data_IF_881912801818
#
_entry.id   IF_881912801818
#
_cell.length_a   1.000
_cell.length_b   1.000
_cell.length_c   1.000
_cell.angle_alpha   90.00
_cell.angle_beta   90.00
_cell.angle_gamma   90.00
#
_symmetry.space_group_name_H-M   'P 1'
#
loop_
_entity.id
_entity.type
_entity.pdbx_description
1 polymer ?
#
# COMPACT_ATOMS: atom_id res chain seq x y z
N UNK A 1 12.76 -10.52 -39.95
CA UNK A 1 12.07 -9.79 -39.15
C UNK A 1 13.05 -8.38 -38.79
N UNK A 2 12.14 -7.39 -39.04
CA UNK A 2 12.57 -5.55 -39.15
C UNK A 2 12.84 -6.04 -37.47
N UNK A 3 14.05 -4.96 -37.43
CA UNK A 3 14.67 -4.55 -35.56
C UNK A 3 13.57 -3.49 -35.34
N UNK A 4 12.99 -3.10 -36.07
CA UNK A 4 11.86 -1.32 -35.73
C UNK A 4 10.88 -1.96 -35.03
N UNK A 5 10.01 -3.63 -34.93
CA UNK A 5 8.73 -3.81 -34.57
C UNK A 5 9.51 -4.57 -33.04
N UNK A 6 10.75 -4.47 -32.80
CA UNK A 6 11.52 -4.99 -31.65
C UNK A 6 10.94 -3.96 -30.42
N UNK A 7 9.92 -3.56 -30.23
CA UNK A 7 9.61 -2.46 -29.09
C UNK A 7 9.55 -2.48 -28.02
N UNK A 8 10.15 -1.69 -27.09
CA UNK A 8 10.03 -1.93 -25.66
C UNK A 8 8.54 -2.12 -24.80
N UNK A 9 9.05 -3.31 -24.25
CA UNK A 9 7.55 -4.45 -23.72
C UNK A 9 7.45 -3.53 -22.15
N UNK A 10 6.22 -3.41 -21.95
CA UNK A 10 6.13 -2.67 -20.50
C UNK A 10 5.82 -3.92 -19.69
N UNK A 11 6.37 -3.93 -18.38
CA UNK A 11 6.15 -5.22 -17.44
C UNK A 11 4.51 -4.91 -16.70
N UNK A 12 3.72 -5.42 -16.75
CA UNK A 12 2.32 -5.65 -16.43
C UNK A 12 2.73 -5.53 -14.61
N UNK A 13 3.32 -5.55 -14.16
CA UNK A 13 3.66 -4.89 -12.64
C UNK A 13 3.48 -3.52 -12.84
N UNK A 14 4.26 -2.95 -13.85
CA UNK A 14 3.84 -1.59 -13.97
C UNK A 14 2.76 -1.23 -13.81
N UNK A 15 1.52 -1.59 -14.89
CA UNK A 15 0.29 -1.32 -14.80
C UNK A 15 -0.67 -1.70 -13.48
N UNK A 16 0.01 -2.34 -13.06
CA UNK A 16 -1.04 -2.92 -11.43
C UNK A 16 -0.57 -1.55 -10.39
N UNK A 17 0.37 -1.36 -10.32
CA UNK A 17 1.35 -0.17 -9.77
C UNK A 17 0.64 1.18 -9.93
N UNK A 18 0.50 1.75 -11.02
CA UNK A 18 -0.14 2.70 -11.78
C UNK A 18 -1.87 2.94 -11.49
N UNK A 19 -2.65 1.46 -11.42
CA UNK A 19 -3.81 1.25 -11.22
C UNK A 19 -4.08 1.70 -9.60
N UNK A 20 -3.16 1.16 -9.14
CA UNK A 20 -2.97 1.18 -7.43
C UNK A 20 -2.85 2.91 -7.16
N UNK A 21 -2.07 3.63 -7.45
CA UNK A 21 -1.78 4.78 -7.19
C UNK A 21 -2.91 5.95 -7.77
N UNK A 22 -3.54 5.45 -8.95
CA UNK A 22 -4.83 5.95 -9.65
C UNK A 22 -6.09 5.67 -8.43
N UNK A 23 -5.64 4.89 -8.05
CA UNK A 23 -6.96 4.33 -7.32
C UNK A 23 -6.99 5.14 -5.65
N UNK A 24 -5.55 4.86 -5.51
CA UNK A 24 -5.44 5.59 -3.73
C UNK A 24 -5.88 7.07 -3.66
N UNK A 25 -5.05 7.62 -5.18
CA UNK A 25 -5.13 9.30 -5.16
C UNK A 25 -6.90 9.41 -4.98
N UNK A 26 -7.61 9.22 -5.93
CA UNK A 26 -9.17 8.91 -6.02
C UNK A 26 -9.70 8.58 -3.99
N UNK A 27 -9.24 7.32 -3.76
CA UNK A 27 -9.88 7.39 -2.48
C UNK A 27 -9.24 8.66 -1.48
N UNK A 28 -8.14 8.94 -1.64
CA UNK A 28 -7.75 10.13 -0.49
C UNK A 28 -8.46 11.70 -1.07
N UNK A 29 -8.71 11.86 -2.28
CA UNK A 29 -9.67 12.98 -2.15
C UNK A 29 -10.88 13.25 -1.78
N UNK A 30 -11.56 11.89 -1.73
CA UNK A 30 -13.03 11.55 -1.48
C UNK A 30 -13.51 12.34 -0.59
N UNK A 31 -12.83 12.36 0.53
CA UNK A 31 -13.44 12.46 2.03
C UNK A 31 -12.42 13.82 2.73
N UNK A 32 -11.43 14.19 2.14
CA UNK A 32 -10.79 15.71 2.46
C UNK A 32 -10.17 15.21 4.11
N UNK A 33 -10.21 14.26 4.42
CA UNK A 33 -9.29 13.66 5.57
C UNK A 33 -7.77 13.95 5.16
N UNK A 34 -6.89 14.02 4.22
CA UNK A 34 -5.90 14.01 3.87
C UNK A 34 -5.52 14.81 2.66
N UNK A 35 -3.61 15.23 2.82
CA UNK A 35 -3.20 15.41 1.26
C UNK A 35 -2.09 14.87 0.75
N UNK A 36 -2.28 14.09 -0.05
CA UNK A 36 -1.14 13.88 -0.87
C UNK A 36 0.39 14.52 -0.81
N UNK A 37 1.36 14.81 -0.11
CA UNK A 37 2.57 15.41 0.18
C UNK A 37 3.66 15.45 -1.11
N UNK A 38 3.58 13.87 -1.32
CA UNK A 38 4.76 13.23 -1.72
C UNK A 38 4.30 12.24 -2.44
N UNK A 39 4.84 11.85 -3.85
CA UNK A 39 4.88 11.19 -4.91
C UNK A 39 6.31 10.30 -4.49
N UNK A 40 6.78 9.38 -3.66
CA UNK A 40 8.03 8.58 -3.42
C UNK A 40 9.05 7.84 -4.39
N UNK A 41 8.25 8.14 -5.85
CA UNK A 41 8.79 7.06 -6.74
C UNK A 41 10.53 7.06 -6.63
N UNK A 42 11.62 7.57 -5.98
CA UNK A 42 12.60 7.34 -5.83
C UNK A 42 13.11 7.15 -4.00
N UNK A 43 12.18 6.90 -3.63
CA UNK A 43 12.18 6.22 -2.21
C UNK A 43 12.30 5.18 -2.27
N UNK A 44 13.28 3.99 -1.25
CA UNK A 44 13.74 2.79 -1.28
C UNK A 44 12.82 2.19 -0.93
N UNK A 45 11.14 2.50 -0.17
CA UNK A 45 10.31 1.90 0.52
C UNK A 45 8.85 2.30 1.04
N UNK A 46 8.92 3.20 0.07
CA UNK A 46 7.01 3.53 0.11
C UNK A 46 7.01 4.60 -1.43
N UNK A 47 5.55 4.51 -1.62
CA UNK A 47 4.99 5.12 -2.93
C UNK A 47 4.83 6.29 -2.76
N UNK A 48 3.94 6.54 -1.52
CA UNK A 48 3.46 8.24 -1.32
C UNK A 48 3.51 8.33 -0.31
N UNK A 49 3.14 9.60 0.22
CA UNK A 49 3.44 10.30 1.79
C UNK A 49 1.83 11.42 1.71
N UNK A 50 1.26 10.87 3.03
CA UNK A 50 -0.31 11.80 3.50
C UNK A 50 -0.33 12.42 4.27
N UNK A 51 -0.71 13.68 4.42
CA UNK A 51 -0.34 14.66 5.42
C UNK A 51 -2.05 14.58 6.00
N UNK A 52 -1.94 14.16 7.01
CA UNK A 52 -3.70 14.28 8.13
C UNK A 52 -3.81 15.65 8.08
N UNK A 53 -5.06 15.95 7.82
CA UNK A 53 -5.63 17.79 7.99
C UNK A 53 -6.99 17.52 8.96
N UNK A 54 -7.04 18.34 9.79
CA UNK A 54 -8.07 18.75 10.18
C UNK A 54 -9.33 20.57 9.54
N UNK A 55 -10.10 20.03 8.73
CA UNK A 55 -10.55 20.79 7.42
C UNK A 55 -9.85 21.57 6.94
N UNK A 56 -9.22 22.36 7.59
CA UNK A 56 -7.92 23.99 6.45
C UNK A 56 -6.89 23.70 7.51
N UNK A 57 -7.03 23.01 8.48
CA UNK A 57 -5.69 23.10 9.02
C UNK A 57 -4.72 21.96 9.12
N UNK A 58 -3.50 21.95 8.65
CA UNK A 58 -2.66 21.53 8.43
C UNK A 58 -1.98 20.65 9.94
N UNK A 59 -1.95 19.37 10.13
CA UNK A 59 -1.28 18.74 11.18
C UNK A 59 -0.23 18.72 11.30
N UNK A 60 0.69 18.41 10.28
CA UNK A 60 1.87 18.09 9.75
C UNK A 60 2.22 16.54 10.34
N UNK A 61 1.42 15.55 10.48
CA UNK A 61 1.17 14.24 11.27
C UNK A 61 1.30 13.93 9.70
N UNK A 62 1.80 12.82 9.76
CA UNK A 62 2.57 12.25 8.43
C UNK A 62 2.17 10.80 8.28
N UNK A 63 1.91 10.03 7.18
CA UNK A 63 1.49 8.39 7.09
C UNK A 63 2.08 8.38 5.60
N UNK A 64 3.52 7.30 6.36
CA UNK A 64 3.50 6.74 5.04
C UNK A 64 3.46 5.15 4.08
N UNK A 65 2.91 5.16 2.86
CA UNK A 65 1.87 4.36 1.95
C UNK A 65 3.04 3.46 1.36
N UNK A 66 2.74 1.99 1.30
CA UNK A 66 3.30 1.23 -0.03
C UNK A 66 1.90 0.68 0.10
N UNK A 67 1.97 1.10 -1.62
CA UNK A 67 0.95 0.61 -2.38
C UNK A 67 1.34 -1.19 -3.25
N UNK A 68 0.18 -1.29 -3.18
CA UNK A 68 0.59 -2.96 -3.89
C UNK A 68 -0.73 -3.17 -5.21
N UNK A 69 -0.45 -2.93 -6.20
CA UNK A 69 -1.42 -3.94 -7.49
C UNK A 69 -1.46 -4.87 -7.53
N UNK A 70 -2.51 -5.58 -7.76
CA UNK A 70 -2.29 -7.01 -8.03
C UNK A 70 -4.07 -7.62 -8.70
N UNK A 71 -4.06 -8.76 -9.76
CA UNK A 71 -4.90 -9.55 -10.30
C UNK A 71 -5.21 -10.61 -9.79
N UNK A 72 -4.35 -11.04 -8.83
CA UNK A 72 -4.67 -12.83 -8.80
C UNK A 72 -6.18 -12.90 -7.75
N UNK A 73 -6.41 -13.46 -8.08
CA UNK A 73 -7.74 -14.13 -7.23
C UNK A 73 -7.89 -13.87 -5.90
N UNK A 74 -8.87 -13.95 -4.99
CA UNK A 74 -9.06 -13.41 -3.58
C UNK A 74 -9.00 -14.66 -3.12
N UNK A 75 -8.83 -14.98 -1.99
CA UNK A 75 -9.07 -16.10 -0.51
C UNK A 75 -10.61 -15.93 -0.68
N UNK A 76 -11.14 -17.26 -0.19
CA UNK A 76 -12.51 -17.38 0.60
C UNK A 76 -13.06 -16.51 1.10
N UNK A 77 -12.52 -15.70 2.01
CA UNK A 77 -13.24 -14.67 3.02
C UNK A 77 -13.27 -13.79 2.34
N UNK A 78 -12.88 -13.65 1.10
CA UNK A 78 -12.79 -12.01 0.25
C UNK A 78 -11.50 -11.11 0.21
N UNK A 79 -10.48 -11.71 1.40
CA UNK A 79 -9.16 -11.32 1.84
C UNK A 79 -8.38 -11.38 0.44
N UNK A 80 -7.39 -10.58 0.28
CA UNK A 80 -6.56 -10.63 -0.62
C UNK A 80 -4.98 -10.79 -0.26
N UNK A 81 -4.51 -11.67 -0.46
CA UNK A 81 -2.98 -11.97 -0.07
C UNK A 81 -1.70 -11.35 -1.57
N UNK A 82 -1.07 -10.44 -0.97
CA UNK A 82 0.12 -10.19 -1.58
C UNK A 82 1.37 -10.51 -1.04
N UNK A 83 2.94 -11.15 -1.54
CA UNK A 83 4.03 -10.73 -1.22
C UNK A 83 4.39 -9.86 -1.28
N UNK A 84 5.42 -8.90 -0.48
CA UNK A 84 6.09 -8.28 0.23
C UNK A 84 7.62 -8.35 0.10
N UNK A 85 8.51 -7.45 0.14
CA UNK A 85 9.55 -7.98 0.98
C UNK A 85 9.69 -7.40 2.47
N UNK A 86 10.50 -8.33 3.02
CA UNK A 86 10.37 -8.37 4.53
C UNK A 86 11.56 -6.88 4.74
N UNK A 87 12.57 -6.29 4.09
CA UNK A 87 13.00 -5.08 3.89
C UNK A 87 12.22 -4.51 3.69
N UNK A 88 11.18 -4.27 3.30
CA UNK A 88 10.29 -2.91 2.90
C UNK A 88 9.41 -2.60 4.33
N UNK A 89 8.91 -3.79 4.88
CA UNK A 89 8.28 -3.41 6.33
C UNK A 89 9.37 -3.09 7.20
N UNK A 90 10.50 -3.34 7.15
CA UNK A 90 11.39 -2.54 8.30
C UNK A 90 11.38 -1.66 7.79
N UNK A 91 11.51 -0.87 6.35
CA UNK A 91 11.64 0.49 6.42
C UNK A 91 10.67 1.14 6.73
N UNK A 92 9.03 0.75 6.49
CA UNK A 92 7.87 1.31 6.84
C UNK A 92 7.61 0.88 8.58
N UNK A 93 8.23 0.24 8.91
CA UNK A 93 8.14 0.36 10.75
C UNK A 93 8.97 1.79 11.15
N UNK A 94 9.99 2.05 10.59
CA UNK A 94 10.55 3.08 10.65
C UNK A 94 9.71 4.50 10.90
N UNK A 95 8.58 4.18 10.37
CA UNK A 95 7.79 5.78 10.57
C UNK A 95 6.42 5.29 11.10
N UNK A 96 5.94 6.38 12.18
CA UNK A 96 4.84 6.29 12.76
C UNK A 96 3.56 5.73 11.95
N UNK A 97 2.54 5.24 12.22
CA UNK A 97 1.05 4.81 11.14
C UNK A 97 1.33 4.26 9.81
N UNK A 98 2.47 3.93 9.44
CA UNK A 98 2.93 3.66 8.43
C UNK A 98 1.68 2.55 7.64
N UNK A 99 1.21 2.35 6.52
CA UNK A 99 0.24 1.33 6.48
C UNK A 99 0.48 0.80 4.43
N UNK A 100 0.64 -0.58 4.39
CA UNK A 100 0.43 -0.73 3.11
C UNK A 100 -1.14 -0.66 2.58
N UNK A 101 -0.93 -0.53 1.41
CA UNK A 101 -2.58 -0.40 0.61
C UNK A 101 -2.41 -1.26 -0.28
N UNK A 102 -3.23 -2.42 -0.40
CA UNK A 102 -3.71 -3.02 -1.85
C UNK A 102 -4.56 -2.89 -2.63
N UNK A 103 -4.84 -2.42 -4.12
CA UNK A 103 -5.50 -2.75 -5.11
C UNK A 103 -5.72 -3.50 -5.49
N UNK A 104 -7.04 -4.00 -5.55
CA UNK A 104 -7.53 -5.74 -6.15
C UNK A 104 -8.08 -4.45 -7.23
N UNK A 105 -7.30 -5.18 -8.35
CA UNK A 105 -8.29 -4.71 -9.98
C UNK A 105 -9.14 -5.30 -10.15
N UNK A 106 -9.32 -6.97 -10.39
CA UNK A 106 -10.81 -7.48 -10.59
C UNK A 106 -11.75 -6.64 -10.21
N UNK A 107 -12.09 -6.12 -8.49
CA UNK A 107 -12.99 -6.63 -7.72
C UNK A 107 -13.01 -4.75 -7.64
N UNK A 108 -11.60 -3.64 -7.88
CA UNK A 108 -11.64 -2.31 -8.32
C UNK A 108 -11.84 -1.78 -6.74
N UNK A 109 -11.15 -2.83 -5.61
CA UNK A 109 -11.53 -2.27 -4.33
C UNK A 109 -9.87 -2.44 -3.75
N UNK A 110 -9.85 -0.84 -2.98
CA UNK A 110 -8.26 -0.52 -2.09
C UNK A 110 -8.89 -1.67 -0.37
N UNK A 111 -7.77 -1.86 -0.08
CA UNK A 111 -7.39 -2.80 1.46
C UNK A 111 -6.39 -2.27 1.71
N UNK A 112 -6.34 -2.16 3.04
CA UNK A 112 -5.32 -1.89 4.11
C UNK A 112 -4.86 -2.93 4.81
N UNK A 113 -3.75 -2.35 5.27
CA UNK A 113 -3.11 -3.16 6.46
C UNK A 113 -2.21 -1.99 6.89
N UNK A 114 -2.10 -1.90 8.62
CA UNK A 114 -0.92 -1.25 9.16
C UNK A 114 0.18 -2.13 9.22
N UNK A 115 1.44 -1.46 8.85
CA UNK A 115 3.09 -2.44 9.23
C UNK A 115 2.86 -2.83 10.59
N UNK A 116 2.29 -2.47 11.56
CA UNK A 116 2.92 -2.45 12.62
C UNK A 116 2.07 -3.69 12.96
N UNK A 117 0.70 -4.05 12.59
CA UNK A 117 -0.06 -5.49 12.80
C UNK A 117 0.74 -6.07 11.92
N UNK A 118 1.11 -5.92 10.77
CA UNK A 118 1.92 -7.14 10.15
C UNK A 118 3.15 -7.44 10.66
N UNK A 119 3.52 -6.74 11.57
CA UNK A 119 5.03 -7.06 12.27
C UNK A 119 4.78 -8.07 13.53
N UNK A 120 3.64 -7.26 14.22
CA UNK A 120 3.04 -8.32 15.59
C UNK A 120 2.66 -9.90 15.01
N UNK A 121 1.78 -9.99 13.59
CA UNK A 121 1.23 -11.41 13.52
C UNK A 121 2.92 -12.25 13.03
N UNK A 122 3.57 -11.54 12.61
CA UNK A 122 4.80 -12.40 12.16
C UNK A 122 5.90 -13.14 14.00
N UNK A 123 5.95 -11.54 14.42
CA UNK A 123 6.44 -12.04 15.48
C UNK A 123 5.97 -13.05 16.32
N UNK A 124 4.14 -13.22 16.72
CA UNK A 124 3.78 -13.72 17.43
C UNK A 124 3.89 -15.15 16.84
N UNK A 125 3.87 -15.41 15.60
CA UNK A 125 4.51 -16.84 15.09
C UNK A 125 5.43 -17.49 15.02
N UNK A 126 6.93 -17.24 14.87
CA UNK A 126 7.73 -17.57 15.44
C UNK A 126 9.22 -16.33 14.92
N UNK A 127 9.99 -16.52 15.55
CA UNK A 127 11.31 -15.43 14.83
C UNK A 127 11.95 -15.93 13.98
N UNK A 128 11.53 -16.78 12.71
CA UNK A 128 12.13 -17.53 11.99
C UNK A 128 11.61 -16.44 10.65
N UNK A 129 10.38 -15.81 10.99
CA UNK A 129 10.21 -14.32 10.01
C UNK A 129 11.51 -13.47 9.57
N UNK A 130 12.81 -13.49 10.37
CA UNK A 130 13.36 -12.41 10.29
C UNK A 130 14.49 -12.84 9.28
N UNK A 131 14.35 -14.20 8.88
CA UNK A 131 15.72 -14.59 8.00
C UNK A 131 14.90 -14.59 6.64
N UNK A 132 13.89 -14.39 6.58
CA UNK A 132 12.46 -14.53 5.09
C UNK A 132 13.18 -13.19 4.00
N UNK A 133 13.37 -13.77 2.89
CA UNK A 133 13.07 -12.38 1.96
C UNK A 133 12.19 -11.67 1.71
N UNK A 134 10.92 -12.36 1.99
CA UNK A 134 9.75 -11.72 1.55
C UNK A 134 8.49 -12.41 2.43
N UNK A 135 7.45 -12.01 2.98
CA UNK A 135 6.10 -11.92 3.93
C UNK A 135 5.13 -12.05 2.65
N UNK A 136 3.81 -12.72 3.04
CA UNK A 136 3.08 -12.73 2.51
C UNK A 136 2.06 -11.88 3.37
N UNK A 137 1.37 -10.78 3.04
CA UNK A 137 0.60 -9.77 3.23
C UNK A 137 -1.15 -10.32 2.93
N UNK A 138 -1.82 -10.50 4.40
CA UNK A 138 -3.36 -10.75 4.03
C UNK A 138 -4.23 -9.59 4.23
N UNK A 139 -4.63 -8.97 3.05
CA UNK A 139 -5.85 -7.82 3.40
C UNK A 139 -7.05 -7.74 3.36
N UNK A 140 -7.90 -7.68 4.43
CA UNK A 140 -8.72 -7.66 4.38
C UNK A 140 -9.43 -6.56 5.02
N UNK A 141 -9.25 -5.56 5.94
CA UNK A 141 -9.92 -4.28 5.72
C UNK A 141 -10.05 -3.61 4.29
N UNK A 142 -11.14 -3.13 4.46
CA UNK A 142 -11.24 -1.89 2.94
C UNK A 142 -10.33 -0.53 3.87
N UNK A 143 -10.07 0.20 2.66
CA UNK A 143 -9.51 1.60 3.09
C UNK A 143 -10.44 2.70 2.21
N UNK A 144 -11.81 2.69 3.41
CA UNK A 144 -12.58 3.41 3.17
C UNK A 144 -12.97 4.66 4.59
N UNK A 145 -13.88 5.78 4.37
CA UNK A 145 -13.67 6.81 5.05
C UNK A 145 -14.11 6.33 6.62
N UNK A 146 -14.33 5.12 6.90
CA UNK A 146 -14.32 4.92 8.53
C UNK A 146 -12.37 4.63 9.14
N UNK A 147 -12.14 3.95 7.83
CA UNK A 147 -9.96 3.73 8.16
C UNK A 147 -9.59 5.39 8.04
N UNK A 148 -10.11 5.70 7.37
CA UNK A 148 -9.15 6.87 6.98
C UNK A 148 -9.31 7.63 8.02
N UNK A 149 -10.40 8.03 8.51
CA UNK A 149 -11.14 8.42 10.40
C UNK A 149 -10.14 8.27 11.61
N UNK A 150 -10.33 6.99 11.64
CA UNK A 150 -9.48 6.42 12.42
C UNK A 150 -7.53 6.46 11.95
N UNK A 151 -7.54 6.41 11.23
CA UNK A 151 -5.89 6.48 10.70
C UNK A 151 -5.27 8.61 11.00
N UNK A 152 -6.32 9.23 10.64
CA UNK A 152 -6.68 10.71 10.93
C UNK A 152 -6.72 11.25 12.55
N UNK A 153 -6.81 10.02 13.26
CA UNK A 153 -7.58 10.36 14.63
C UNK A 153 -6.53 10.27 15.60
#
# INVERSE_FOLDING_TARGET
MNTIDDLPQRPSAHDTAEAAETAFRHAINAHELFIVQREDRNDYGTDVQIEARDGKAMTNIRVHVQLKGTKSDGNTDDSISVTVDRTNLNYLLMQPDSIYVCYHLPSKRLLVRYAQDIHRKYEHRSADWLDQKTLTVRFAELFDEEFQRRLNA
#
